data_IF_162203089195
#
_entry.id   IF_162203089195
#
_cell.length_a   1.000
_cell.length_b   1.000
_cell.length_c   1.000
_cell.angle_alpha   90.00
_cell.angle_beta   90.00
_cell.angle_gamma   90.00
#
_symmetry.space_group_name_H-M   'P 1'
#
loop_
_entity.id
_entity.type
_entity.pdbx_description
1 polymer ?
#
# COMPACT_ATOMS: atom_id res chain seq x y z
N UNK A 1 22.67 -29.37 27.92
CA UNK A 1 21.50 -28.44 27.41
C UNK A 1 21.05 -28.66 26.02
N UNK A 2 22.10 -29.19 25.24
CA UNK A 2 22.02 -29.18 23.24
C UNK A 2 21.29 -29.93 23.20
N UNK A 3 20.94 -31.16 23.89
CA UNK A 3 20.13 -32.48 23.33
C UNK A 3 18.61 -32.41 24.10
N UNK A 4 18.03 -31.67 24.37
CA UNK A 4 16.88 -31.55 24.75
C UNK A 4 16.08 -30.67 23.89
N UNK A 5 16.62 -29.96 23.57
CA UNK A 5 16.46 -28.66 22.50
C UNK A 5 16.42 -29.19 20.88
N UNK A 6 17.51 -30.12 20.93
CA UNK A 6 17.32 -30.57 19.60
C UNK A 6 16.26 -31.31 18.85
N UNK A 7 15.66 -32.37 20.10
CA UNK A 7 14.79 -33.49 20.16
C UNK A 7 13.85 -32.98 20.03
N UNK A 8 13.43 -31.40 21.10
CA UNK A 8 12.08 -30.55 20.69
C UNK A 8 11.84 -29.87 19.55
N UNK A 9 13.43 -29.68 18.81
CA UNK A 9 13.22 -28.72 17.39
C UNK A 9 12.80 -30.26 16.49
N UNK A 10 13.93 -31.17 16.32
CA UNK A 10 13.32 -32.18 15.19
C UNK A 10 11.42 -32.57 15.71
N UNK A 11 10.90 -32.93 16.73
CA UNK A 11 9.34 -33.22 16.61
C UNK A 11 8.43 -32.12 16.35
N UNK A 12 9.13 -30.66 16.72
CA UNK A 12 8.55 -29.36 16.41
C UNK A 12 8.48 -29.47 15.07
N UNK A 13 9.68 -29.96 14.29
CA UNK A 13 10.06 -29.18 12.90
C UNK A 13 9.24 -28.80 12.08
N UNK A 14 8.25 -29.88 11.45
CA UNK A 14 7.01 -30.01 10.41
C UNK A 14 6.14 -28.69 10.83
N UNK A 15 5.67 -28.50 12.08
CA UNK A 15 4.87 -27.30 12.83
C UNK A 15 5.43 -26.09 12.14
N UNK A 16 6.99 -25.95 12.56
CA UNK A 16 7.88 -24.78 12.13
C UNK A 16 7.33 -24.45 10.80
N UNK A 17 7.85 -25.68 9.91
CA UNK A 17 7.71 -25.38 8.20
C UNK A 17 6.57 -24.84 7.96
N UNK A 18 5.33 -25.65 8.48
CA UNK A 18 3.96 -25.01 8.09
C UNK A 18 3.54 -23.89 8.83
N UNK A 19 4.06 -23.40 9.65
CA UNK A 19 4.12 -21.79 10.44
C UNK A 19 4.79 -20.93 9.44
N UNK A 20 5.95 -21.15 8.70
CA UNK A 20 6.82 -20.52 8.11
C UNK A 20 6.19 -20.73 6.63
N UNK A 21 5.82 -21.29 6.28
CA UNK A 21 5.17 -21.45 4.68
C UNK A 21 3.15 -20.31 5.12
N UNK A 22 2.59 -20.63 6.21
CA UNK A 22 1.27 -19.68 6.62
C UNK A 22 2.07 -18.26 6.92
N UNK A 23 3.12 -18.19 6.91
CA UNK A 23 3.39 -16.75 7.35
C UNK A 23 4.03 -16.07 6.05
N UNK A 24 4.05 -16.90 5.00
CA UNK A 24 4.67 -16.55 3.52
C UNK A 24 3.84 -16.29 2.74
N UNK A 25 2.68 -17.20 3.10
CA UNK A 25 1.29 -16.99 2.44
C UNK A 25 0.41 -15.58 2.89
N UNK A 26 0.31 -15.08 4.05
CA UNK A 26 -0.18 -14.20 4.69
C UNK A 26 0.61 -12.60 4.48
N UNK A 27 2.37 -13.07 4.05
CA UNK A 27 2.72 -11.63 3.50
C UNK A 27 2.61 -11.09 1.94
N UNK A 28 2.05 -12.47 1.17
CA UNK A 28 1.64 -12.44 -0.53
C UNK A 28 0.29 -11.78 -0.35
N UNK A 29 -0.44 -12.33 0.38
CA UNK A 29 -2.20 -11.44 0.39
C UNK A 29 -1.79 -10.55 0.95
N UNK A 30 -0.80 -9.65 2.07
CA UNK A 30 -1.04 -8.15 2.28
C UNK A 30 -0.23 -7.21 1.15
N UNK A 31 1.05 -8.33 0.35
CA UNK A 31 1.41 -7.38 -0.83
C UNK A 31 0.59 -7.53 -2.46
N UNK A 32 -0.16 -8.42 -2.17
CA UNK A 32 -1.74 -8.04 -3.00
C UNK A 32 -2.69 -7.22 -2.59
N UNK A 33 -3.10 -7.29 -1.69
CA UNK A 33 -3.68 -6.58 -1.32
C UNK A 33 -3.45 -5.06 -1.69
N UNK A 34 -2.13 -4.58 -1.28
CA UNK A 34 -0.82 -3.25 -0.99
C UNK A 34 -1.42 -2.70 -3.25
N UNK A 35 -1.26 -3.80 -3.98
CA UNK A 35 -1.11 -3.84 -5.10
C UNK A 35 -2.79 -4.02 -5.60
N UNK A 36 -3.56 -4.52 -5.21
CA UNK A 36 -4.92 -4.38 -5.63
C UNK A 36 -5.53 -2.94 -5.54
N UNK A 37 -4.93 -2.61 -3.94
CA UNK A 37 -5.73 -0.81 -3.79
C UNK A 37 -4.85 -0.63 -4.59
N UNK A 38 -3.71 -0.31 -5.13
CA UNK A 38 -3.05 0.75 -5.88
C UNK A 38 -3.51 0.64 -7.21
N UNK A 39 -4.30 -0.46 -7.54
CA UNK A 39 -5.07 -0.39 -9.19
C UNK A 39 -6.29 0.23 -8.89
N UNK A 40 -7.28 0.02 -7.44
CA UNK A 40 -8.42 0.80 -7.48
C UNK A 40 -7.98 2.19 -7.08
N UNK A 41 -7.17 2.50 -6.53
CA UNK A 41 -6.46 4.11 -6.38
C UNK A 41 -6.08 4.87 -7.99
N UNK A 42 -5.72 4.26 -8.98
CA UNK A 42 -5.54 4.29 -10.17
C UNK A 42 -6.59 4.70 -11.14
N UNK A 43 -7.97 3.84 -10.76
CA UNK A 43 -8.92 4.07 -11.35
C UNK A 43 -10.08 4.93 -11.07
N UNK A 44 -9.82 4.86 -9.46
CA UNK A 44 -10.86 6.25 -8.86
C UNK A 44 -10.08 7.59 -9.26
N UNK A 45 -8.76 7.68 -9.35
CA UNK A 45 -7.99 9.09 -9.94
C UNK A 45 -8.60 9.14 -11.27
N UNK A 46 -8.18 7.98 -12.19
CA UNK A 46 -9.31 8.49 -13.41
C UNK A 46 -10.47 8.92 -13.58
N UNK A 47 -11.50 8.20 -12.93
CA UNK A 47 -12.87 8.44 -12.96
C UNK A 47 -13.31 10.17 -12.25
N UNK A 48 -12.35 10.08 -11.15
CA UNK A 48 -12.24 11.82 -10.43
C UNK A 48 -12.01 12.85 -11.65
N UNK A 49 -11.07 12.02 -12.30
CA UNK A 49 -10.78 13.29 -13.15
C UNK A 49 -11.77 13.78 -14.98
N UNK A 50 -12.14 12.45 -14.83
CA UNK A 50 -13.08 12.44 -16.08
C UNK A 50 -14.68 12.84 -15.69
N UNK A 51 -15.06 13.01 -14.06
CA UNK A 51 -16.37 13.50 -14.10
C UNK A 51 -16.51 14.80 -13.58
N UNK A 52 -15.71 15.72 -13.29
CA UNK A 52 -15.12 17.13 -12.93
C UNK A 52 -13.84 17.50 -13.40
N UNK A 53 -14.36 18.61 -14.13
CA UNK A 53 -13.61 19.88 -14.83
C UNK A 53 -11.83 19.93 -13.83
N UNK A 54 -11.13 20.03 -14.62
CA UNK A 54 -9.91 20.06 -14.36
C UNK A 54 -9.25 21.12 -13.20
N UNK A 55 -8.12 20.58 -12.59
CA UNK A 55 -7.83 21.07 -11.24
C UNK A 55 -8.35 21.35 -10.14
N UNK A 56 -8.94 19.98 -9.56
CA UNK A 56 -9.28 20.03 -8.10
C UNK A 56 -7.43 19.92 -7.02
N UNK A 57 -7.75 20.51 -6.40
CA UNK A 57 -6.78 21.06 -5.21
C UNK A 57 -6.97 19.29 -4.33
N UNK A 58 -5.62 18.31 -4.57
CA UNK A 58 -5.98 17.26 -3.70
C UNK A 58 -5.61 17.25 -2.61
N UNK A 59 -6.02 17.31 -1.11
CA UNK A 59 -5.52 17.09 -0.09
C UNK A 59 -4.40 15.62 -0.15
N UNK A 60 -3.30 15.81 0.07
CA UNK A 60 -2.37 14.66 0.42
C UNK A 60 -2.35 14.21 1.70
N UNK A 61 -3.04 15.11 2.69
CA UNK A 61 -3.05 15.55 3.87
C UNK A 61 -1.67 15.86 4.83
N UNK A 62 -2.23 16.38 5.95
CA UNK A 62 -0.42 17.18 6.54
C UNK A 62 -0.86 19.08 6.14
N UNK A 63 -2.19 19.16 5.80
CA UNK A 63 -2.30 20.42 5.07
C UNK A 63 -1.71 20.50 3.61
N UNK A 64 -1.28 19.69 2.89
CA UNK A 64 -0.91 19.80 1.86
C UNK A 64 -1.89 19.46 0.28
N UNK A 65 -1.50 20.36 -0.31
CA UNK A 65 -2.43 20.33 -1.30
C UNK A 65 -1.77 20.70 -3.04
N UNK A 66 -2.12 19.69 -3.46
CA UNK A 66 -1.70 19.27 -5.01
C UNK A 66 -2.30 18.83 -6.34
N UNK A 67 -1.98 19.11 -7.07
CA UNK A 67 -2.61 19.05 -8.38
C UNK A 67 -2.49 17.61 -9.12
N UNK A 68 -2.58 16.94 -9.61
CA UNK A 68 -2.19 16.23 -10.86
C UNK A 68 -1.79 16.21 -11.75
N UNK A 69 0.20 16.23 -11.49
CA UNK A 69 0.54 16.51 -12.85
C UNK A 69 1.03 14.70 -13.79
N UNK A 70 1.03 13.58 -12.93
CA UNK A 70 1.02 13.00 -13.90
C UNK A 70 0.30 11.35 -12.95
N UNK A 71 0.31 10.00 -14.01
CA UNK A 71 -0.39 8.90 -13.48
C UNK A 71 0.00 7.82 -13.59
N UNK A 72 0.59 7.37 -12.99
CA UNK A 72 1.15 5.29 -13.31
C UNK A 72 0.41 4.66 -12.87
N UNK A 73 0.13 3.34 -12.96
CA UNK A 73 -0.99 2.39 -12.61
C UNK A 73 -0.21 2.14 -10.78
N UNK A 74 0.83 2.84 -10.16
CA UNK A 74 1.07 2.37 -9.17
C UNK A 74 1.09 3.74 -8.21
N UNK A 75 1.52 4.19 -9.12
CA UNK A 75 2.41 5.89 -8.46
C UNK A 75 1.43 7.20 -9.20
N UNK A 76 1.14 7.98 -8.27
CA UNK A 76 0.55 9.06 -8.83
C UNK A 76 1.27 10.38 -8.34
N UNK A 77 1.87 11.15 -9.50
CA UNK A 77 3.22 12.30 -8.85
C UNK A 77 1.69 14.10 -9.34
N UNK A 78 1.79 14.86 -8.25
CA UNK A 78 1.38 15.98 -7.65
C UNK A 78 2.34 17.15 -8.02
N UNK A 79 2.07 18.16 -8.46
CA UNK A 79 2.41 19.36 -8.05
C UNK A 79 1.84 19.94 -7.04
N UNK A 80 2.69 20.47 -6.02
CA UNK A 80 2.15 21.13 -5.00
C UNK A 80 2.72 22.78 -5.38
N UNK A 81 1.74 23.51 -4.36
CA UNK A 81 1.31 24.79 -4.34
C UNK A 81 2.70 25.61 -4.83
N UNK A 82 4.11 25.26 -3.91
CA UNK A 82 5.34 25.39 -4.07
C UNK A 82 6.06 24.98 -5.25
N UNK A 83 5.09 24.54 -6.37
CA UNK A 83 6.10 23.89 -7.52
C UNK A 83 6.18 22.87 -7.41
N UNK A 84 7.09 22.21 -6.27
CA UNK A 84 7.57 21.02 -5.79
C UNK A 84 6.97 20.17 -6.33
N UNK A 85 7.42 18.92 -7.11
CA UNK A 85 6.72 17.42 -7.15
C UNK A 85 6.75 16.47 -6.19
N UNK A 86 5.37 15.90 -6.07
CA UNK A 86 5.34 14.47 -5.02
C UNK A 86 4.90 13.79 -5.55
N UNK A 87 5.45 12.50 -5.65
CA UNK A 87 5.49 11.45 -6.08
C UNK A 87 4.46 10.80 -4.70
N UNK A 88 3.25 9.99 -4.83
CA UNK A 88 2.92 8.96 -4.08
C UNK A 88 2.21 8.02 -4.43
N UNK A 89 2.36 6.38 -3.37
CA UNK A 89 2.06 5.55 -3.98
C UNK A 89 0.18 5.72 -4.25
N UNK A 90 -0.59 4.92 -5.04
CA UNK A 90 -1.94 5.02 -5.51
C UNK A 90 -2.57 4.08 -4.54
N UNK A 91 -1.86 3.10 -3.09
CA UNK A 91 -2.31 2.37 -2.63
C UNK A 91 -2.25 3.62 -1.31
N UNK A 92 -1.19 4.29 -0.62
CA UNK A 92 -0.88 5.07 0.39
C UNK A 92 -1.71 6.12 0.32
N UNK A 93 -2.46 6.91 -1.10
CA UNK A 93 -3.35 7.54 -1.15
C UNK A 93 -4.81 7.07 -0.97
N UNK A 94 -5.13 5.64 -1.13
CA UNK A 94 -6.34 5.25 -1.27
C UNK A 94 -6.92 4.87 0.43
N UNK A 95 -5.51 4.68 0.82
CA UNK A 95 -5.72 4.20 2.59
C UNK A 95 -5.73 5.73 3.12
N UNK A 96 -5.36 6.54 2.50
CA UNK A 96 -5.71 8.20 3.73
C UNK A 96 -6.91 8.53 3.14
N UNK A 97 -7.41 8.64 1.68
CA UNK A 97 -8.88 8.87 1.57
C UNK A 97 -9.84 7.94 2.03
N UNK A 98 -9.77 6.97 2.05
CA UNK A 98 -11.23 5.79 2.47
C UNK A 98 -10.73 5.54 4.24
N UNK A 99 -9.97 6.14 5.09
CA UNK A 99 -9.19 6.59 6.66
C UNK A 99 -9.24 4.94 6.38
N UNK A 100 -8.82 4.02 5.65
CA UNK A 100 -8.32 2.43 6.11
C UNK A 100 -7.34 2.43 6.96
N UNK A 101 -6.88 2.36 8.26
CA UNK A 101 -5.56 2.61 8.97
C UNK A 101 -4.92 0.88 9.01
N UNK A 102 -4.47 0.90 8.20
CA UNK A 102 -3.24 -0.78 8.08
C UNK A 102 -2.36 -0.36 9.16
N UNK A 103 -2.85 -0.57 10.73
CA UNK A 103 -2.11 -0.79 11.92
C UNK A 103 -0.34 -1.89 11.10
N UNK A 104 0.47 -1.18 10.40
CA UNK A 104 1.82 -1.63 9.94
C UNK A 104 2.52 -2.00 11.61
#
# INVERSE_FOLDING_TARGET
MTGEFLELFTRYRGLFEKALLFGIVLLGLGYGAKFLLSLIGCWYLRYAKETRENEKDYDLGNGRIGIIQSRSLLHTTFILKDESLETRSNASLMEQFFKIGWKS
#
